data_IF_995660131662
#
_entry.id   IF_995660131662
#
_cell.length_a   1.000
_cell.length_b   1.000
_cell.length_c   1.000
_cell.angle_alpha   90.00
_cell.angle_beta   90.00
_cell.angle_gamma   90.00
#
_symmetry.space_group_name_H-M   'P 1'
#
loop_
_entity.id
_entity.type
_entity.pdbx_description
1 polymer ?
#
# COMPACT_ATOMS: atom_id res chain seq x y z
N UNK A 1 13.18 3.27 1.89
CA UNK A 1 11.89 2.60 2.79
C UNK A 1 12.17 2.18 3.72
N UNK A 2 11.78 2.50 4.88
CA UNK A 2 11.68 1.29 5.91
C UNK A 2 10.43 1.54 6.65
N UNK A 3 9.79 0.02 6.35
CA UNK A 3 8.50 -0.25 7.12
C UNK A 3 8.53 -0.85 9.15
N UNK A 4 7.82 -0.31 9.47
CA UNK A 4 7.74 -0.28 10.62
C UNK A 4 9.49 -0.57 11.34
N UNK A 5 10.35 0.55 11.65
CA UNK A 5 11.03 0.52 12.38
C UNK A 5 11.01 -0.13 13.95
N UNK A 6 9.92 -0.15 14.36
CA UNK A 6 9.58 -0.37 15.59
C UNK A 6 7.85 -0.62 16.04
N UNK A 7 7.83 -1.44 16.81
CA UNK A 7 6.20 -2.10 17.22
C UNK A 7 6.35 -1.79 18.44
N UNK A 8 5.17 -1.02 18.65
CA UNK A 8 4.73 -1.04 19.75
C UNK A 8 3.46 -1.46 20.34
N UNK A 9 3.69 -1.12 21.64
CA UNK A 9 2.08 -2.14 22.53
C UNK A 9 0.99 -1.85 22.27
N UNK A 10 0.70 -0.43 21.44
CA UNK A 10 -0.86 0.19 21.64
C UNK A 10 -0.45 1.00 20.35
N UNK A 11 -1.78 1.16 19.10
CA UNK A 11 -2.22 1.81 18.42
C UNK A 11 -1.70 3.57 18.37
N UNK A 12 -2.09 4.25 19.63
CA UNK A 12 -1.90 5.60 19.50
C UNK A 12 -0.28 5.87 19.92
N UNK A 13 0.23 4.86 20.63
CA UNK A 13 1.64 5.36 20.77
C UNK A 13 2.36 4.95 19.62
N UNK A 14 1.98 3.74 18.94
CA UNK A 14 2.68 3.80 17.06
C UNK A 14 2.45 5.08 16.43
N UNK A 15 1.55 5.54 16.61
CA UNK A 15 1.00 6.52 16.00
C UNK A 15 1.86 7.96 15.95
N UNK A 16 1.97 8.39 17.27
CA UNK A 16 3.06 9.15 18.12
C UNK A 16 4.41 8.84 18.01
N UNK A 17 4.81 7.35 17.41
CA UNK A 17 5.84 7.32 17.17
C UNK A 17 6.60 7.63 15.99
N UNK A 18 5.76 6.48 15.18
CA UNK A 18 5.90 7.23 13.78
C UNK A 18 5.90 8.61 13.36
N UNK A 19 4.97 9.46 13.82
CA UNK A 19 4.80 10.84 13.42
C UNK A 19 5.61 11.64 13.95
N UNK A 20 6.61 11.24 15.19
CA UNK A 20 7.92 11.72 15.52
C UNK A 20 9.22 11.41 14.75
N UNK A 21 9.42 10.37 15.04
CA UNK A 21 10.60 9.64 13.75
C UNK A 21 10.10 10.46 12.21
N UNK A 22 9.24 9.99 11.54
CA UNK A 22 8.90 10.75 10.12
C UNK A 22 9.49 12.50 10.36
N UNK A 23 9.46 13.25 11.45
CA UNK A 23 9.57 14.61 11.77
C UNK A 23 10.54 14.65 12.14
N UNK A 24 11.51 13.94 12.79
CA UNK A 24 13.01 14.13 13.02
C UNK A 24 13.83 13.56 11.76
N UNK A 25 13.29 12.64 10.75
CA UNK A 25 13.71 12.46 9.40
C UNK A 25 13.74 13.48 8.80
N UNK A 26 12.82 14.21 8.52
CA UNK A 26 12.85 15.33 7.60
C UNK A 26 13.43 16.67 8.43
N UNK A 27 13.50 16.94 9.51
CA UNK A 27 14.57 17.79 9.99
C UNK A 27 16.09 17.65 9.80
N UNK A 28 15.82 16.52 9.75
CA UNK A 28 17.98 15.94 9.27
C UNK A 28 17.88 16.01 8.24
N UNK A 29 16.80 16.15 7.03
CA UNK A 29 17.12 16.29 5.56
C UNK A 29 17.44 14.92 5.13
N UNK A 30 17.01 13.74 5.57
CA UNK A 30 17.08 12.34 5.41
C UNK A 30 15.50 12.23 4.38
N UNK A 31 16.50 11.10 3.44
CA UNK A 31 15.17 10.80 2.17
C UNK A 31 14.80 9.35 2.74
N UNK A 32 14.93 8.98 4.11
CA UNK A 32 14.30 7.49 4.72
C UNK A 32 12.45 8.22 4.56
N UNK A 33 11.76 7.54 3.59
CA UNK A 33 10.54 7.31 4.16
C UNK A 33 10.34 6.40 5.15
N UNK A 34 9.35 6.51 6.12
CA UNK A 34 8.85 5.56 6.70
C UNK A 34 7.49 4.73 6.15
N UNK A 35 6.81 3.81 6.61
CA UNK A 35 5.78 2.86 6.18
C UNK A 35 5.08 1.70 7.44
N UNK A 36 4.42 2.90 6.90
CA UNK A 36 2.83 2.04 8.53
C UNK A 36 2.67 0.73 7.91
N UNK A 37 2.92 -0.25 9.17
CA UNK A 37 1.87 -1.73 8.47
C UNK A 37 1.02 -2.28 9.83
N UNK A 38 2.15 -2.16 11.23
CA UNK A 38 1.66 -2.32 12.49
C UNK A 38 0.89 -1.53 12.70
N UNK A 39 -0.52 -2.35 13.49
CA UNK A 39 -1.58 -1.12 14.10
C UNK A 39 -2.43 -0.37 13.23
N UNK A 40 -2.03 -0.40 11.85
CA UNK A 40 -2.69 0.20 10.93
C UNK A 40 -3.59 -0.70 9.82
N UNK A 41 -4.93 -1.54 9.99
CA UNK A 41 -5.28 -2.42 9.33
C UNK A 41 -6.24 -2.28 8.81
N UNK A 42 -7.58 -1.05 9.54
CA UNK A 42 -8.84 -0.73 9.02
C UNK A 42 -8.84 0.80 8.08
N UNK A 43 -9.79 0.85 7.51
CA UNK A 43 -9.63 2.11 6.47
C UNK A 43 -9.87 3.23 7.80
N UNK A 44 -10.29 3.70 8.99
CA UNK A 44 -10.35 4.47 9.72
C UNK A 44 -8.82 4.71 10.21
N UNK A 45 -7.87 3.42 10.61
CA UNK A 45 -6.51 3.61 11.40
C UNK A 45 -5.75 4.09 9.84
N UNK A 46 -5.67 3.47 8.66
CA UNK A 46 -5.57 4.55 7.85
C UNK A 46 -5.68 5.97 7.60
N UNK A 47 -7.09 6.48 7.78
CA UNK A 47 -6.92 7.86 7.86
C UNK A 47 -6.66 8.54 8.69
N UNK A 48 -6.46 7.82 10.15
CA UNK A 48 -5.82 8.49 11.23
C UNK A 48 -4.59 8.35 11.21
N UNK A 49 -3.54 7.47 10.71
CA UNK A 49 -2.53 7.39 10.63
C UNK A 49 -2.12 8.70 9.08
N UNK A 50 -2.85 8.54 7.58
CA UNK A 50 -2.65 9.51 7.04
C UNK A 50 -2.67 11.11 7.25
N UNK A 51 -3.92 11.35 8.35
CA UNK A 51 -4.36 12.70 8.53
C UNK A 51 -3.40 13.33 9.55
N UNK A 52 -2.67 12.37 10.44
CA UNK A 52 -1.35 12.77 11.63
C UNK A 52 0.01 12.71 10.80
N UNK A 53 0.03 12.59 9.69
CA UNK A 53 1.33 12.33 8.48
C UNK A 53 2.20 11.61 9.73
N UNK A 54 2.12 10.86 9.72
CA UNK A 54 2.45 9.62 10.87
C UNK A 54 3.60 9.17 9.98
N UNK A 55 3.67 8.36 8.91
CA UNK A 55 4.53 8.10 7.22
C UNK A 55 4.15 9.01 6.54
N UNK A 56 5.00 8.60 5.45
CA UNK A 56 5.44 8.92 3.99
C UNK A 56 4.93 8.00 3.30
N UNK A 57 4.61 6.58 3.50
CA UNK A 57 3.39 5.35 2.65
C UNK A 57 3.14 4.49 4.17
N UNK A 58 1.65 3.87 3.51
CA UNK A 58 0.85 3.13 4.18
C UNK A 58 1.30 1.89 3.44
N UNK A 59 1.24 0.89 3.77
CA UNK A 59 0.56 -0.54 3.47
C UNK A 59 -0.87 -1.06 3.70
N UNK A 60 -1.40 -0.77 2.33
CA UNK A 60 -2.58 -1.55 2.57
C UNK A 60 -3.35 -2.81 2.66
N UNK A 61 -3.24 -3.38 3.36
CA UNK A 61 -3.37 -5.19 3.28
C UNK A 61 -4.74 -5.21 2.79
N UNK A 62 -4.78 -5.59 1.51
CA UNK A 62 -5.96 -6.02 0.78
C UNK A 62 -6.57 -6.96 1.66
N UNK A 63 -6.58 -7.67 2.17
CA UNK A 63 -7.59 -9.04 2.62
C UNK A 63 -8.01 -8.88 4.19
N UNK A 64 -7.11 -7.72 4.81
CA UNK A 64 -7.69 -7.32 5.64
C UNK A 64 -8.80 -5.96 5.99
N UNK A 65 -8.78 -5.81 5.02
CA UNK A 65 -10.04 -4.27 4.09
C UNK A 65 -11.05 -4.98 4.10
N UNK A 66 -11.23 -6.39 3.75
CA UNK A 66 -12.29 -7.23 3.12
C UNK A 66 -12.92 -6.65 2.12
N UNK A 67 -14.04 -5.60 1.45
CA UNK A 67 -14.65 -5.24 0.49
C UNK A 67 -13.36 -4.67 0.06
N UNK A 68 -12.89 -5.18 -1.74
CA UNK A 68 -12.29 -4.34 -2.36
C UNK A 68 -12.35 -2.70 -2.50
N UNK A 69 -13.30 -2.42 -2.26
CA UNK A 69 -14.11 -0.91 -2.28
C UNK A 69 -13.20 0.28 -1.19
N UNK A 70 -13.11 -1.05 -0.27
CA UNK A 70 -12.70 0.12 1.19
C UNK A 70 -10.82 0.22 0.62
N UNK A 71 -10.47 -0.96 0.08
CA UNK A 71 -9.08 -0.58 -0.62
C UNK A 71 -9.04 0.51 -1.77
N UNK A 72 -9.62 0.92 -2.55
CA UNK A 72 -10.16 1.63 -3.55
C UNK A 72 -9.95 3.43 -2.49
N UNK A 73 -11.34 3.04 -1.99
CA UNK A 73 -11.02 4.35 -0.74
C UNK A 73 -9.31 4.66 -0.35
N UNK A 74 -8.53 3.63 0.29
CA UNK A 74 -7.38 3.73 0.99
C UNK A 74 -6.42 4.17 0.06
N UNK A 75 -6.23 3.91 -1.37
CA UNK A 75 -5.52 4.56 -1.82
C UNK A 75 -5.87 5.67 -2.05
N UNK A 76 -6.84 6.01 -2.53
CA UNK A 76 -7.17 7.29 -2.98
C UNK A 76 -7.11 8.31 -2.20
N UNK A 77 -7.71 8.37 -0.93
CA UNK A 77 -7.48 8.95 0.22
C UNK A 77 -5.77 9.15 0.43
N UNK A 78 -5.01 7.83 0.57
CA UNK A 78 -3.68 8.25 0.86
C UNK A 78 -3.05 9.49 -0.07
N UNK A 79 -3.69 9.40 -1.60
CA UNK A 79 -3.16 10.25 -1.96
C UNK A 79 -3.36 11.83 -2.13
N UNK A 80 -4.78 12.02 -1.97
CA UNK A 80 -5.24 12.94 -1.73
C UNK A 80 -4.48 13.69 -1.07
N UNK A 81 -4.27 13.30 0.10
CA UNK A 81 -3.16 13.99 1.28
C UNK A 81 -1.98 13.94 1.48
N UNK A 82 -1.64 13.27 0.16
CA UNK A 82 0.12 13.32 -0.26
C UNK A 82 0.82 12.22 0.65
N UNK A 83 0.32 11.29 1.50
CA UNK A 83 0.52 10.06 1.78
C UNK A 83 0.73 8.94 0.71
N UNK A 84 2.18 8.26 0.23
CA UNK A 84 2.19 7.07 -0.62
C UNK A 84 1.16 6.06 -0.41
N UNK A 85 0.51 5.55 -0.97
CA UNK A 85 0.02 4.34 -1.39
C UNK A 85 1.06 3.41 -1.58
N UNK A 86 0.78 2.07 -0.55
CA UNK A 86 1.55 0.73 -0.99
C UNK A 86 0.41 -0.37 -1.06
N UNK A 87 0.15 -1.00 -2.20
CA UNK A 87 -1.03 -1.98 -2.15
C UNK A 87 -0.58 -3.31 -2.23
N UNK A 88 -0.85 -3.53 -1.02
CA UNK A 88 0.02 -5.07 0.26
C UNK A 88 -0.68 -6.05 -0.69
N UNK A 89 -0.94 -7.17 0.62
CA UNK A 89 -1.25 -8.20 0.36
C UNK A 89 -0.61 -9.37 1.42
N UNK A 90 -0.98 -10.44 1.04
CA UNK A 90 -0.36 -11.64 1.65
C UNK A 90 0.15 -12.72 0.81
N UNK A 91 0.91 -13.82 0.92
CA UNK A 91 1.63 -14.95 0.62
C UNK A 91 0.64 -16.04 -0.01
N UNK A 92 -0.30 -15.70 1.29
CA UNK A 92 -1.39 -16.74 1.71
C UNK A 92 -2.47 -16.60 0.87
N UNK A 93 -2.39 -15.61 0.10
CA UNK A 93 -4.04 -15.35 -0.90
C UNK A 93 -3.64 -16.25 -2.28
N UNK A 94 -4.25 -15.79 -3.28
CA UNK A 94 -4.59 -16.66 -4.19
C UNK A 94 -3.86 -15.85 -5.47
N UNK A 95 -4.04 -16.51 -7.06
CA UNK A 95 -3.83 -16.01 -7.94
C UNK A 95 -4.55 -14.90 -8.59
N UNK A 96 -5.50 -15.44 -8.11
CA UNK A 96 -6.94 -14.74 -8.80
C UNK A 96 -7.71 -13.39 -7.88
N UNK A 97 -7.22 -13.29 -6.47
CA UNK A 97 -7.01 -12.17 -5.41
C UNK A 97 -5.90 -11.03 -6.19
N UNK A 98 -4.61 -11.67 -6.24
CA UNK A 98 -3.87 -10.86 -6.63
C UNK A 98 -3.47 -9.96 -8.08
N UNK A 99 -4.20 -11.03 -9.09
CA UNK A 99 -4.76 -10.29 -10.60
C UNK A 99 -5.69 -8.91 -9.91
N UNK A 100 -6.60 -9.32 -9.43
CA UNK A 100 -8.01 -8.13 -9.26
C UNK A 100 -7.13 -7.17 -8.46
N UNK A 101 -6.19 -7.48 -8.11
CA UNK A 101 -5.40 -6.21 -7.08
C UNK A 101 -4.81 -5.43 -7.95
N UNK A 102 -4.36 -6.03 -8.82
CA UNK A 102 -3.23 -5.50 -10.33
C UNK A 102 -4.54 -4.77 -10.80
N UNK A 103 -5.35 -4.75 -10.84
CA UNK A 103 -6.60 -3.83 -11.87
C UNK A 103 -6.70 -3.21 -10.86
N UNK A 104 -7.30 -3.23 -9.38
CA UNK A 104 -7.51 -1.92 -8.57
C UNK A 104 -6.67 -1.28 -8.55
N UNK A 105 -4.38 -1.56 -8.67
CA UNK A 105 -3.37 -0.66 -8.81
C UNK A 105 -3.66 -0.07 -10.05
N UNK A 106 -3.62 -0.45 -11.23
CA UNK A 106 -4.07 0.06 -12.31
C UNK A 106 -4.78 1.33 -12.49
N UNK A 107 -5.71 1.21 -12.35
CA UNK A 107 -7.05 2.20 -11.82
C UNK A 107 -7.05 3.18 -11.04
N UNK A 108 -5.86 3.24 -9.67
CA UNK A 108 -5.81 3.64 -8.93
C UNK A 108 -4.66 4.32 -8.46
N UNK A 109 -3.69 3.86 -9.13
CA UNK A 109 -2.25 4.42 -9.01
C UNK A 109 -1.53 4.70 -7.18
N UNK A 110 -1.64 3.69 -7.30
CA UNK A 110 -0.62 3.26 -6.02
C UNK A 110 0.98 3.44 -5.99
N UNK A 111 1.67 4.00 -4.98
CA UNK A 111 3.16 3.87 -5.76
C UNK A 111 3.69 2.49 -5.08
N UNK A 112 3.28 1.64 -5.12
CA UNK A 112 3.88 0.53 -4.94
C UNK A 112 2.73 -0.54 -5.28
N UNK A 113 3.10 -1.65 -5.24
CA UNK A 113 2.42 -3.04 -5.60
C UNK A 113 3.12 -3.91 -4.90
N UNK A 114 2.57 -4.84 -4.28
CA UNK A 114 3.20 -6.14 -3.67
C UNK A 114 3.11 -7.50 -4.95
N UNK A 115 4.24 -8.26 -5.07
CA UNK A 115 4.56 -9.18 -5.47
C UNK A 115 3.94 -10.06 -4.63
N UNK A 116 2.65 -11.31 -5.49
CA UNK A 116 1.93 -12.13 -4.77
C UNK A 116 0.86 -13.23 -5.43
N UNK A 117 0.51 -14.26 -5.07
CA UNK A 117 0.83 -14.82 -3.95
C UNK A 117 2.26 -15.32 -3.67
N UNK A 118 2.37 -17.00 -2.57
CA UNK A 118 3.35 -17.29 -2.46
C UNK A 118 4.83 -16.82 -2.01
N UNK A 119 5.73 -17.96 -1.81
CA UNK A 119 7.04 -17.41 -0.97
C UNK A 119 7.82 -17.90 -2.23
N UNK A 120 7.70 -18.49 -3.46
CA UNK A 120 8.48 -18.51 -4.28
C UNK A 120 8.96 -17.09 -5.26
N UNK A 121 8.83 -16.48 -5.09
CA UNK A 121 8.95 -14.82 -5.80
C UNK A 121 8.44 -15.05 -6.74
N UNK A 122 8.75 -15.87 -7.76
CA UNK A 122 8.80 -16.41 -9.13
C UNK A 122 7.42 -16.02 -9.75
N UNK A 123 6.32 -17.00 -9.05
CA UNK A 123 4.87 -17.49 -9.20
C UNK A 123 4.45 -15.88 -9.33
N UNK A 124 4.24 -15.07 -8.04
CA UNK A 124 3.75 -13.72 -7.13
C UNK A 124 4.38 -12.68 -8.36
N UNK A 125 5.59 -12.12 -8.51
CA UNK A 125 5.62 -11.29 -9.69
C UNK A 125 5.56 -11.50 -11.10
N UNK A 126 5.65 -13.46 -11.83
CA UNK A 126 4.37 -13.18 -12.74
C UNK A 126 3.47 -13.22 -12.66
N UNK A 127 2.29 -13.66 -11.65
CA UNK A 127 1.40 -13.20 -12.00
C UNK A 127 0.56 -12.00 -11.59
N UNK A 128 1.56 -11.01 -10.89
CA UNK A 128 1.07 -9.68 -11.15
C UNK A 128 1.69 -8.70 -12.33
N UNK A 129 2.95 -9.03 -12.42
CA UNK A 129 3.54 -8.07 -14.05
C UNK A 129 2.77 -8.75 -15.00
N UNK A 130 2.18 -10.04 -15.33
CA UNK A 130 1.83 -10.33 -16.51
C UNK A 130 0.29 -9.65 -16.89
N UNK A 131 -0.35 -9.70 -15.66
CA UNK A 131 -1.79 -8.92 -15.55
C UNK A 131 -1.74 -7.79 -15.73
N UNK A 132 -0.45 -6.97 -14.97
CA UNK A 132 -0.89 -5.36 -15.28
C UNK A 132 -0.24 -4.94 -16.95
N UNK A 133 0.99 -5.85 -16.93
CA UNK A 133 1.40 -5.85 -18.61
C UNK A 133 0.10 -5.93 -19.91
N UNK A 134 -0.92 -6.98 -19.37
CA UNK A 134 -1.62 -7.42 -20.24
C UNK A 134 -2.95 -6.24 -20.74
N UNK A 135 -2.97 -5.98 -19.07
CA UNK A 135 -3.81 -4.75 -18.87
C UNK A 135 -3.44 -3.17 -19.56
N UNK A 136 -2.49 -3.03 -19.70
CA UNK A 136 -2.00 -1.89 -20.36
C UNK A 136 -1.78 -2.36 -21.58
N UNK A 137 -1.92 -3.35 -22.11
CA UNK A 137 -1.76 -3.77 -23.99
C UNK A 137 -3.21 -2.98 -23.70
N UNK A 138 -3.93 -3.61 -23.37
CA UNK A 138 -5.97 -3.75 -23.55
C UNK A 138 -6.19 -2.08 -23.60
N UNK A 139 -5.78 -1.75 -22.94
CA UNK A 139 -5.66 0.02 -22.43
C UNK A 139 -5.51 0.96 -23.14
N UNK A 140 -4.22 0.47 -24.19
CA UNK A 140 -3.97 0.96 -25.02
C UNK A 140 -4.06 1.21 -26.37
N UNK A 141 -5.17 -0.29 -26.70
CA UNK A 141 -5.56 -0.59 -28.26
C UNK A 141 -7.26 -0.05 -28.03
N UNK A 142 -8.05 0.01 -26.48
CA UNK A 142 -9.23 0.76 -26.58
C UNK A 142 -9.13 2.23 -26.86
N UNK A 143 -7.71 3.13 -26.31
CA UNK A 143 -7.41 4.38 -26.38
C UNK A 143 -7.49 4.93 -28.51
N UNK A 144 -6.94 3.82 -29.21
CA UNK A 144 -7.04 4.33 -30.07
C UNK A 144 -8.61 3.64 -31.07
N UNK A 145 -9.18 2.95 -30.85
CA UNK A 145 -10.63 3.39 -31.46
C UNK A 145 -11.45 4.06 -31.06
#
# INVERSE_FOLDING_TARGET
>A
LVEDPVVLGDRSAQLELLRTLTQRLAAAGSQVTLVADQWCNTLDDIKEFVLAQAVGMIQIKTPDLGGLHNTIEAILFCKEHEVAAYLGGTCNETDRSARICTQIALATGPALIMAKPGMGVDEGYMIVFNEMSRLLALNRSAARD
#
